data_IF_388719757217
#
_entry.id   IF_388719757217
#
_cell.length_a   1.000
_cell.length_b   1.000
_cell.length_c   1.000
_cell.angle_alpha   90.00
_cell.angle_beta   90.00
_cell.angle_gamma   90.00
#
_symmetry.space_group_name_H-M   'P 1'
#
loop_
_entity.id
_entity.type
_entity.pdbx_description
1 polymer ?
#
# COMPACT_ATOMS: atom_id res chain seq x y z
N UNK A 1 4.30 3.62 -10.72
CA UNK A 1 5.39 2.67 -10.63
C UNK A 1 4.93 0.98 -11.22
N UNK A 2 6.03 0.06 -11.42
CA UNK A 2 4.80 -1.38 -11.21
C UNK A 2 4.44 -1.98 -10.15
N UNK A 3 3.81 -3.04 -10.64
CA UNK A 3 3.10 -3.46 -9.14
C UNK A 3 3.81 -4.48 -7.97
N UNK A 4 5.24 -4.75 -8.94
CA UNK A 4 5.99 -5.97 -8.42
C UNK A 4 6.73 -4.96 -7.11
N UNK A 5 7.29 -3.34 -7.53
CA UNK A 5 8.00 -2.33 -6.53
C UNK A 5 7.11 -2.34 -5.50
N UNK A 6 5.93 -2.35 -5.64
CA UNK A 6 4.55 -1.45 -4.78
C UNK A 6 4.61 -2.42 -3.97
N UNK A 7 4.53 -4.12 -4.34
CA UNK A 7 4.38 -5.02 -3.58
C UNK A 7 5.92 -5.02 -2.49
N UNK A 8 7.09 -5.04 -3.15
CA UNK A 8 8.08 -5.10 -2.56
C UNK A 8 8.06 -4.29 -1.46
N UNK A 9 7.76 -2.85 -1.54
CA UNK A 9 7.64 -1.56 -0.91
C UNK A 9 6.66 -1.40 0.04
N UNK A 10 5.68 -2.31 -0.06
CA UNK A 10 4.86 -2.64 0.99
C UNK A 10 5.12 -3.63 1.91
N UNK A 11 5.93 -4.72 1.57
CA UNK A 11 6.55 -5.66 2.57
C UNK A 11 8.00 -5.13 3.50
N UNK A 12 8.63 -4.61 2.89
CA UNK A 12 9.56 -3.62 3.14
C UNK A 12 9.11 -2.33 4.38
N UNK A 13 7.88 -2.12 4.40
CA UNK A 13 7.50 -1.28 5.63
C UNK A 13 6.16 -2.05 6.30
N UNK A 14 6.54 -3.69 6.19
CA UNK A 14 5.21 -4.42 7.19
C UNK A 14 4.49 -4.09 6.94
N UNK A 15 3.81 -3.72 4.91
CA UNK A 15 2.37 -4.08 4.89
C UNK A 15 2.50 -5.55 3.51
N UNK A 16 1.31 -5.01 3.42
CA UNK A 16 0.75 -5.94 1.94
C UNK A 16 -0.25 -5.42 1.11
N UNK A 17 -0.04 -5.81 0.12
CA UNK A 17 -1.28 -5.03 -1.18
C UNK A 17 -2.10 -6.64 -1.39
N UNK A 18 -3.30 -6.21 -1.51
CA UNK A 18 -4.31 -7.71 -1.60
C UNK A 18 -5.13 -6.96 -2.47
N UNK A 19 -5.70 -7.08 -3.88
CA UNK A 19 -6.51 -7.22 -5.02
C UNK A 19 -8.04 -7.34 -3.94
N UNK A 20 -9.06 -6.17 -3.79
CA UNK A 20 -9.85 -6.83 -3.82
C UNK A 20 -10.92 -6.02 -4.97
N UNK A 21 -12.48 -5.84 -5.19
CA UNK A 21 -13.20 -6.01 -5.83
C UNK A 21 -13.34 -4.76 -6.98
N UNK A 22 -13.51 -5.24 -7.99
CA UNK A 22 -13.91 -3.73 -8.97
C UNK A 22 -12.69 -3.05 -9.73
N UNK A 23 -11.49 -3.70 -9.27
CA UNK A 23 -9.61 -3.62 -10.10
C UNK A 23 -9.09 -2.84 -8.75
N UNK A 24 -9.83 -2.66 -7.56
CA UNK A 24 -9.12 -2.11 -6.64
C UNK A 24 -7.86 -2.67 -5.66
N UNK A 25 -7.57 -2.20 -4.75
CA UNK A 25 -6.39 -2.97 -4.26
C UNK A 25 -6.49 -2.19 -2.47
N UNK A 26 -6.14 -3.06 -1.55
CA UNK A 26 -6.11 -2.82 -0.49
C UNK A 26 -4.63 -2.79 0.40
N UNK A 27 -4.38 -1.95 0.73
CA UNK A 27 -2.84 -1.78 1.42
C UNK A 27 -3.59 -1.88 2.50
N UNK A 28 -2.66 -2.67 3.24
CA UNK A 28 -2.75 -3.16 5.15
C UNK A 28 -1.89 -3.57 5.79
N UNK A 29 -1.47 -2.80 7.22
CA UNK A 29 -0.61 -3.24 8.17
C UNK A 29 -0.29 -5.18 8.39
N UNK A 30 0.65 -5.09 8.10
CA UNK A 30 0.58 -6.61 9.03
C UNK A 30 1.42 -6.99 9.80
N UNK A 31 2.42 -5.87 10.21
CA UNK A 31 3.28 -5.91 11.44
C UNK A 31 2.91 -4.97 12.76
N UNK A 32 1.59 -4.40 12.30
CA UNK A 32 1.41 -3.43 13.08
C UNK A 32 0.02 -3.22 13.48
N UNK A 33 -0.68 -2.52 13.94
CA UNK A 33 -2.11 -1.94 14.05
C UNK A 33 -2.35 -0.53 13.57
N UNK A 34 -3.22 -0.56 12.23
CA UNK A 34 -3.18 0.49 11.70
C UNK A 34 -4.74 0.15 10.23
N UNK A 35 -5.41 1.13 10.24
CA UNK A 35 -6.33 1.06 9.00
C UNK A 35 -5.54 0.45 7.81
N UNK A 36 -6.30 0.09 6.77
CA UNK A 36 -6.25 -0.03 5.93
C UNK A 36 -6.60 1.14 4.55
N UNK A 37 -5.77 0.85 3.56
CA UNK A 37 -5.93 2.07 2.70
C UNK A 37 -6.61 1.52 1.32
N UNK A 38 -7.08 1.69 0.50
CA UNK A 38 -7.83 1.37 -0.51
C UNK A 38 -8.04 2.45 -1.64
N UNK A 39 -7.68 1.85 -2.85
CA UNK A 39 -7.15 2.85 -3.87
C UNK A 39 -7.50 1.86 -4.97
N UNK A 40 -7.65 2.32 -6.55
CA UNK A 40 -7.64 1.74 -7.71
C UNK A 40 -5.74 1.19 -7.92
N UNK A 41 -6.41 0.07 -8.52
CA UNK A 41 -5.02 -0.35 -9.61
C UNK A 41 -4.26 0.61 -10.13
N UNK A 42 -5.01 1.12 -11.16
CA UNK A 42 -4.88 2.01 -11.96
C UNK A 42 -3.98 3.44 -11.59
N UNK A 43 -4.28 3.47 -10.48
CA UNK A 43 -3.37 4.72 -9.24
C UNK A 43 -2.67 4.20 -8.90
N UNK A 44 -2.19 3.02 -8.38
CA UNK A 44 -1.09 2.95 -7.66
C UNK A 44 -0.29 2.10 -9.13
N UNK A 45 -0.52 2.12 -10.33
CA UNK A 45 0.56 2.25 -11.13
C UNK A 45 1.37 3.44 -11.65
N UNK A 46 -0.18 4.65 -11.36
CA UNK A 46 0.39 5.55 -11.63
C UNK A 46 1.42 6.71 -10.98
N UNK A 47 1.49 6.13 -9.55
CA UNK A 47 1.79 7.19 -8.40
C UNK A 47 3.39 6.41 -8.62
N UNK A 48 4.06 7.73 -8.06
CA UNK A 48 5.68 7.46 -7.64
C UNK A 48 5.80 6.92 -6.66
N UNK A 49 7.18 6.17 -6.07
CA UNK A 49 7.51 5.61 -5.13
C UNK A 49 7.56 6.65 -3.75
N UNK A 50 7.57 7.95 -4.02
CA UNK A 50 7.93 8.89 -2.91
C UNK A 50 6.38 8.89 -2.31
N UNK A 51 5.56 9.34 -3.38
CA UNK A 51 3.66 9.57 -2.84
C UNK A 51 3.69 8.06 -2.21
N UNK A 52 3.83 6.80 -3.09
CA UNK A 52 3.36 5.62 -2.55
C UNK A 52 3.83 5.62 -0.45
N UNK A 53 5.07 5.44 0.07
CA UNK A 53 5.47 5.72 1.09
C UNK A 53 4.90 6.56 1.67
N UNK A 54 4.56 7.93 1.25
CA UNK A 54 3.89 9.14 2.21
C UNK A 54 2.91 9.42 2.51
N UNK A 55 1.92 8.75 1.26
CA UNK A 55 0.45 8.90 1.53
C UNK A 55 -0.37 7.79 1.18
N UNK A 56 0.16 6.64 1.11
CA UNK A 56 -0.58 5.33 0.74
C UNK A 56 0.01 4.29 1.57
N UNK A 57 0.77 4.16 2.75
CA UNK A 57 1.33 3.41 3.35
C UNK A 57 0.44 3.63 4.95
N UNK A 58 -0.21 3.11 5.35
CA UNK A 58 -0.62 2.80 6.85
C UNK A 58 0.03 3.82 7.44
N UNK A 59 0.10 4.23 8.61
CA UNK A 59 0.47 4.58 9.80
C UNK A 59 1.04 4.04 10.65
N UNK A 60 2.18 4.25 11.12
CA UNK A 60 2.78 3.34 12.24
C UNK A 60 2.22 4.45 13.13
N UNK A 61 1.38 4.20 13.95
CA UNK A 61 1.38 5.08 15.70
C UNK A 61 2.37 4.00 16.55
N UNK A 62 3.30 4.72 16.55
CA UNK A 62 4.46 4.50 18.38
C UNK A 62 3.31 4.71 19.30
N UNK A 63 2.99 3.61 20.22
CA UNK A 63 2.43 4.45 21.37
C UNK A 63 3.99 4.69 22.08
#
# INVERSE_FOLDING_TARGET
>A
MGLTDAIRLAAENGCEIVPTENGRVMIRAISYDADPYELEERRLLSMSREEFLTEWLPPRFEN
#
